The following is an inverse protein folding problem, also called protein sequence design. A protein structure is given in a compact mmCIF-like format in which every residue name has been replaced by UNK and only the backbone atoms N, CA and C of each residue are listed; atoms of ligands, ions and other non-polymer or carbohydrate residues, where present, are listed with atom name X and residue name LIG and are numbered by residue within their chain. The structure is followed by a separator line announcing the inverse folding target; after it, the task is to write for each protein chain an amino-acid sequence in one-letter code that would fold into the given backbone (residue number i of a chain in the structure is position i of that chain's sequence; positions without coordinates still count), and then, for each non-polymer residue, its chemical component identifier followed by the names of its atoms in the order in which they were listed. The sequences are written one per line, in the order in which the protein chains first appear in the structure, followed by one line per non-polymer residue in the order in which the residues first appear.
data_IF_643222642975
#
_entry.id   IF_643222642975
#
_cell.length_a   1.000
_cell.length_b   1.000
_cell.length_c   1.000
_cell.angle_alpha   90.00
_cell.angle_beta   90.00
_cell.angle_gamma   90.00
#
_symmetry.space_group_name_H-M   'P 1'
#
loop_
_entity.id
_entity.type
_entity.pdbx_description
1 polymer ?
#
# COMPACT_ATOMS: atom_id res chain seq x y z
N UNK A 1 23.67 46.51 17.59
CA UNK A 1 24.27 46.09 16.91
C UNK A 1 24.36 44.51 16.60
N UNK A 2 23.63 43.68 17.36
CA UNK A 2 23.36 42.46 16.99
C UNK A 2 22.30 41.93 16.63
N UNK A 3 21.31 42.94 16.26
CA UNK A 3 20.07 42.96 15.18
C UNK A 3 20.41 42.81 13.57
N UNK A 4 21.00 43.06 13.18
CA UNK A 4 21.14 42.98 11.79
C UNK A 4 21.86 41.41 11.58
N UNK A 5 23.22 40.97 11.95
CA UNK A 5 23.00 39.66 11.75
C UNK A 5 22.47 38.63 11.71
N UNK A 6 21.24 38.64 12.75
CA UNK A 6 20.14 38.05 13.24
C UNK A 6 18.86 38.09 12.61
N UNK A 7 18.79 39.42 11.56
CA UNK A 7 17.95 39.58 10.38
C UNK A 7 18.44 39.19 9.25
N UNK A 8 19.62 38.64 9.13
CA UNK A 8 19.97 37.87 7.73
C UNK A 8 20.14 36.15 7.99
N UNK A 9 20.10 36.01 9.10
CA UNK A 9 20.15 34.46 9.83
C UNK A 9 18.82 34.10 9.54
N UNK A 10 17.80 35.17 9.70
CA UNK A 10 16.75 34.59 9.72
C UNK A 10 15.95 34.67 7.95
N UNK A 11 16.48 35.60 7.57
CA UNK A 11 16.42 35.91 6.07
C UNK A 11 16.73 34.23 5.34
N UNK A 12 17.92 33.77 5.57
CA UNK A 12 18.65 32.67 5.18
C UNK A 12 18.07 31.52 5.18
N UNK A 13 17.49 31.65 6.17
CA UNK A 13 16.80 30.50 7.68
C UNK A 13 15.27 30.43 6.54
N UNK A 14 14.50 31.11 6.55
CA UNK A 14 13.13 31.80 5.58
C UNK A 14 13.39 30.79 3.93
N UNK A 15 14.79 31.47 3.82
CA UNK A 15 14.37 30.51 2.01
C UNK A 15 15.17 29.35 2.41
N UNK A 16 15.59 28.94 3.21
CA UNK A 16 16.25 27.06 3.42
C UNK A 16 15.16 26.30 3.82
N UNK A 17 14.39 26.93 3.83
CA UNK A 17 12.89 26.35 4.63
C UNK A 17 12.20 26.18 3.93
N UNK A 18 11.74 27.19 2.80
CA UNK A 18 11.06 27.45 1.64
C UNK A 18 11.83 25.96 0.76
N UNK A 19 12.96 26.22 0.34
CA UNK A 19 13.82 24.62 -0.61
C UNK A 19 13.39 23.41 0.47
N UNK A 20 13.50 23.53 1.28
CA UNK A 20 12.86 21.99 2.10
C UNK A 20 11.60 21.56 2.08
N UNK A 21 10.61 22.84 2.13
CA UNK A 21 9.24 22.26 1.60
C UNK A 21 8.86 21.78 0.31
N UNK A 22 9.27 22.26 -0.56
CA UNK A 22 9.55 21.91 -2.43
C UNK A 22 10.18 20.57 -2.04
N UNK A 23 11.05 20.27 -1.47
CA UNK A 23 12.08 18.70 -1.36
C UNK A 23 10.83 17.96 -0.73
N UNK A 24 10.27 18.20 0.57
CA UNK A 24 9.42 17.32 1.49
C UNK A 24 8.10 17.31 0.61
N UNK A 25 7.67 17.59 -0.16
CA UNK A 25 6.41 17.48 -1.35
C UNK A 25 6.71 16.21 -2.17
N UNK A 26 8.38 15.99 -2.74
CA UNK A 26 8.76 15.28 -3.42
C UNK A 26 8.84 13.72 -2.62
N UNK A 27 9.48 14.11 -1.49
CA UNK A 27 9.78 12.80 -0.33
C UNK A 27 8.48 12.38 0.15
N UNK A 28 7.51 13.12 0.80
CA UNK A 28 6.18 12.62 1.07
C UNK A 28 5.36 11.67 0.34
N UNK A 29 5.79 11.83 -0.74
CA UNK A 29 5.02 11.49 -2.09
C UNK A 29 5.56 9.29 -1.91
N UNK A 30 6.98 9.84 -2.37
CA UNK A 30 7.93 8.50 -2.18
C UNK A 30 7.78 8.04 -0.05
N UNK A 31 7.88 8.84 0.43
CA UNK A 31 7.68 8.07 1.99
C UNK A 31 6.52 7.56 1.86
N UNK A 32 4.95 7.89 1.62
CA UNK A 32 3.95 7.37 1.74
C UNK A 32 3.86 5.69 1.21
N UNK A 33 4.76 6.15 0.13
CA UNK A 33 4.36 4.52 -0.56
C UNK A 33 5.29 3.15 0.44
N UNK A 34 6.61 4.21 0.61
CA UNK A 34 7.36 3.26 1.38
C UNK A 34 7.21 3.28 2.82
N UNK A 35 6.17 3.20 3.19
CA UNK A 35 5.19 3.34 4.92
C UNK A 35 4.40 2.37 4.64
N UNK A 36 3.50 2.76 3.89
CA UNK A 36 2.27 1.18 3.16
C UNK A 36 3.39 0.08 2.91
N UNK A 37 4.14 0.09 2.33
CA UNK A 37 5.38 -1.15 2.14
C UNK A 37 5.58 -1.87 3.33
N UNK A 38 6.31 -0.92 4.19
CA UNK A 38 6.99 -1.38 5.63
C UNK A 38 5.75 -2.00 6.22
N UNK A 39 4.60 -0.88 6.36
CA UNK A 39 3.53 -1.49 7.22
C UNK A 39 3.23 -3.01 7.04
N UNK A 40 3.15 -3.26 5.53
CA UNK A 40 2.33 -4.60 4.87
C UNK A 40 3.79 -6.01 5.42
N UNK A 41 4.91 -5.21 5.10
CA UNK A 41 6.08 -6.45 5.35
C UNK A 41 6.45 -6.69 7.35
N UNK A 42 5.61 -5.62 7.98
CA UNK A 42 5.83 -5.85 9.35
C UNK A 42 4.62 -6.73 10.02
N UNK A 43 3.27 -6.36 9.11
CA UNK A 43 2.07 -7.05 9.57
C UNK A 43 1.85 -8.21 8.68
N UNK A 44 2.28 -8.69 7.68
CA UNK A 44 2.17 -10.06 7.03
C UNK A 44 2.05 -10.93 7.76
N UNK A 45 3.09 -11.06 8.54
CA UNK A 45 3.74 -12.17 9.36
C UNK A 45 2.77 -12.41 10.20
N UNK A 46 1.70 -11.58 10.74
CA UNK A 46 0.94 -12.06 11.94
C UNK A 46 -0.30 -12.25 11.30
N UNK A 47 -0.72 -12.10 9.75
CA UNK A 47 -1.91 -12.58 9.67
C UNK A 47 -1.10 -14.18 8.96
N UNK A 48 0.03 -14.73 8.52
CA UNK A 48 0.41 -16.10 8.29
C UNK A 48 0.70 -16.41 9.51
N UNK A 49 0.29 -16.34 10.98
CA UNK A 49 1.01 -16.98 11.89
C UNK A 49 -1.00 -16.72 12.62
N UNK A 50 -1.59 -16.38 11.97
CA UNK A 50 -3.44 -16.69 12.06
C UNK A 50 -3.45 -15.55 13.78
N UNK A 51 -2.61 -14.48 14.12
CA UNK A 51 -2.69 -13.72 14.85
C UNK A 51 -3.64 -12.12 14.11
N UNK A 52 -3.96 -12.30 12.89
CA UNK A 52 -4.88 -11.39 12.08
C UNK A 52 -5.48 -12.22 11.04
N UNK A 53 -6.75 -11.77 10.76
CA UNK A 53 -7.02 -12.41 9.61
C UNK A 53 -6.48 -11.43 7.95
N UNK A 54 -6.95 -12.83 7.32
CA UNK A 54 -5.89 -11.99 5.73
C UNK A 54 -7.23 -10.69 5.34
N UNK A 55 -8.23 -10.80 5.47
CA UNK A 55 -9.49 -9.98 5.05
C UNK A 55 -8.86 -8.64 5.97
N UNK A 56 -8.92 -8.76 7.35
CA UNK A 56 -8.08 -7.74 8.20
C UNK A 56 -7.03 -7.00 7.76
N UNK A 57 -6.24 -7.81 7.26
CA UNK A 57 -4.58 -7.42 7.05
C UNK A 57 -4.72 -6.83 5.65
N UNK A 58 -5.75 -7.11 4.71
CA UNK A 58 -5.31 -6.78 3.29
C UNK A 58 -6.77 -5.64 3.30
N UNK A 59 -7.62 -5.52 4.32
CA UNK A 59 -8.33 -4.11 4.29
C UNK A 59 -8.04 -2.57 4.83
N UNK A 60 -6.73 -3.38 5.72
CA UNK A 60 -5.96 -2.29 6.44
C UNK A 60 -4.85 -1.79 5.13
N UNK A 61 -4.55 -2.69 4.68
CA UNK A 61 -3.60 -2.53 3.48
C UNK A 61 -4.32 -1.22 2.81
N UNK A 62 -5.20 -1.70 2.01
CA UNK A 62 -6.02 -1.07 1.10
C UNK A 62 -6.41 0.39 1.80
N UNK A 63 -6.47 0.68 2.72
CA UNK A 63 -7.00 1.88 3.68
C UNK A 63 -5.57 2.66 3.72
N UNK A 64 -4.41 2.60 3.71
CA UNK A 64 -3.20 2.48 3.71
C UNK A 64 -2.60 3.38 2.45
N UNK A 65 -3.04 2.63 1.44
CA UNK A 65 -3.21 2.75 0.14
C UNK A 65 -4.09 3.84 -0.48
N UNK A 66 -4.86 3.81 0.06
CA UNK A 66 -6.08 4.70 -0.19
C UNK A 66 -6.12 6.15 0.14
N UNK A 67 -4.80 6.17 1.13
CA UNK A 67 -4.41 7.48 2.19
C UNK A 67 -2.92 7.87 1.27
N UNK A 68 -2.37 7.23 0.76
CA UNK A 68 -1.61 7.78 -0.17
C UNK A 68 -1.87 8.84 -1.16
N UNK A 69 -1.17 9.83 -1.39
CA UNK A 69 -1.58 10.54 -1.96
C UNK A 69 -1.17 10.47 -4.09
N UNK A 70 -0.31 9.60 -3.66
CA UNK A 70 0.57 9.12 -5.56
C UNK A 70 -0.60 8.24 -6.04
N UNK A 71 -1.33 7.28 -5.03
CA UNK A 71 -1.74 5.72 -5.36
C UNK A 71 -3.38 4.97 -5.03
N UNK A 72 -4.00 6.60 -4.67
CA UNK A 72 -5.05 6.63 -4.21
C UNK A 72 -5.89 5.68 -5.06
N UNK A 73 -6.17 6.18 -6.70
CA UNK A 73 -6.73 6.24 -7.45
C UNK A 73 -6.20 5.02 -8.41
N UNK A 74 -5.15 4.21 -8.15
CA UNK A 74 -4.70 3.48 -9.26
C UNK A 74 -4.85 1.75 -8.83
N UNK A 75 -4.48 1.11 -10.70
CA UNK A 75 -4.95 -0.40 -10.10
C UNK A 75 -4.87 -0.90 -8.92
N UNK A 76 -3.92 -0.92 -7.67
CA UNK A 76 -3.27 -1.23 -6.52
C UNK A 76 -4.87 -1.34 -5.65
N UNK A 77 -5.39 -0.17 -5.60
CA UNK A 77 -6.60 -0.24 -4.69
C UNK A 77 -7.79 -1.82 -5.08
N UNK A 78 -7.89 -1.34 -6.65
CA UNK A 78 -8.73 -2.61 -7.32
C UNK A 78 -8.34 -3.68 -6.52
N UNK A 79 -6.94 -4.23 -6.93
CA UNK A 79 -6.30 -5.46 -6.91
C UNK A 79 -6.38 -5.64 -5.71
N UNK A 80 -5.98 -4.90 -4.49
CA UNK A 80 -6.28 -5.02 -2.70
C UNK A 80 -7.74 -5.74 -2.59
N UNK A 81 -8.74 -4.67 -3.32
CA UNK A 81 -10.11 -5.22 -3.30
C UNK A 81 -10.31 -6.81 -4.09
N UNK A 82 -9.82 -7.47 -4.64
CA UNK A 82 -9.91 -8.26 -5.39
C UNK A 82 -9.28 -9.08 -4.10
N UNK A 83 -8.37 -9.22 -3.49
CA UNK A 83 -7.34 -9.90 -2.41
C UNK A 83 -8.42 -9.47 -0.99
N UNK A 84 -8.96 -8.83 -0.98
CA UNK A 84 -9.77 -8.60 0.23
C UNK A 84 -11.10 -9.85 0.29
N UNK A 85 -11.52 -9.87 -0.85
CA UNK A 85 -12.87 -10.85 -1.70
C UNK A 85 -12.01 -12.23 -1.26
N UNK A 86 -11.04 -12.47 -2.04
CA UNK A 86 -10.17 -13.51 -2.11
C UNK A 86 -10.21 -14.54 -0.51
N UNK A 87 -9.93 -13.49 0.53
CA UNK A 87 -9.68 -13.48 1.66
C UNK A 87 -11.05 -13.84 2.68
N UNK A 88 -11.61 -13.18 2.08
CA UNK A 88 -13.20 -13.46 3.07
C UNK A 88 -13.95 -14.63 2.15
N UNK A 89 -13.64 -15.54 0.80
CA UNK A 89 -14.07 -16.38 0.42
C UNK A 89 -13.65 -17.76 1.37
N UNK A 90 -11.53 -17.21 1.66
CA UNK A 90 -11.32 -18.25 2.12
C UNK A 90 -11.26 -18.27 3.71
N UNK A 91 -11.73 -17.20 4.65
CA UNK A 91 -12.02 -17.81 5.43
C UNK A 91 -13.84 -18.51 5.97
N UNK A 92 -14.39 -17.85 4.89
CA UNK A 92 -15.83 -18.87 4.85
C UNK A 92 -15.59 -20.06 4.87
N UNK A 93 -14.35 -20.58 4.03
CA UNK A 93 -14.38 -22.29 3.06
C UNK A 93 -14.62 -22.08 2.23
N UNK A 94 -14.82 -20.92 1.12
CA UNK A 94 -15.71 -21.00 0.13
C UNK A 94 -14.03 -21.30 -1.24
N UNK A 95 -13.19 -20.98 -0.64
CA UNK A 95 -11.80 -20.95 -1.29
C UNK A 95 -10.73 -21.65 -0.67
N UNK A 96 -10.23 -22.74 -1.64
CA UNK A 96 -9.26 -23.67 -0.44
C UNK A 96 -7.77 -22.90 -0.79
N UNK A 97 -6.82 -23.64 0.45
CA UNK A 97 -5.87 -22.57 0.73
C UNK A 97 -4.50 -22.83 -1.02
N UNK A 98 -4.89 -23.39 -1.84
CA UNK A 98 -4.13 -23.58 -2.90
C UNK A 98 -4.73 -22.06 -3.92
N UNK A 99 -6.25 -22.05 -4.20
CA UNK A 99 -6.72 -21.28 -4.41
C UNK A 99 -6.41 -19.63 -3.81
N UNK A 100 -6.54 -19.33 -2.31
CA UNK A 100 -5.81 -18.09 -1.72
C UNK A 100 -4.25 -18.03 -2.29
N UNK A 101 -3.15 -19.18 -1.86
CA UNK A 101 -2.24 -18.57 -2.54
C UNK A 101 -2.10 -18.33 -3.99
N UNK A 102 -3.03 -18.71 -4.77
CA UNK A 102 -2.63 -18.59 -6.09
C UNK A 102 -3.02 -16.88 -6.48
N UNK A 103 -4.34 -16.13 -6.00
CA UNK A 103 -4.71 -15.00 -5.76
C UNK A 103 -3.31 -14.08 -5.50
N UNK A 104 -3.04 -14.73 -3.74
CA UNK A 104 -2.38 -13.89 -3.30
C UNK A 104 -0.64 -13.48 -4.10
N UNK A 105 -0.18 -14.93 -4.53
CA UNK A 105 0.87 -14.37 -5.07
C UNK A 105 0.98 -14.01 -6.56
N UNK A 106 -0.03 -13.46 -7.52
CA UNK A 106 -0.30 -12.58 -7.98
C UNK A 106 -0.12 -11.34 -7.61
N UNK A 107 -0.69 -11.07 -6.25
CA UNK A 107 -1.42 -9.53 -5.47
C UNK A 107 0.44 -8.82 -5.23
N UNK A 108 1.01 -10.29 -4.87
CA UNK A 108 2.41 -9.91 -4.20
C UNK A 108 3.28 -9.18 -4.99
N UNK A 109 3.17 -10.20 -6.06
CA UNK A 109 4.24 -10.16 -7.35
C UNK A 109 3.80 -8.79 -8.02
N UNK A 110 2.87 -8.47 -8.31
CA UNK A 110 2.41 -7.23 -8.51
C UNK A 110 2.22 -6.00 -7.59
N UNK A 111 2.46 -5.79 -6.37
CA UNK A 111 2.29 -5.38 -5.08
C UNK A 111 1.88 -3.76 -5.66
N UNK A 112 2.92 -2.67 -5.42
CA UNK A 112 2.55 -1.49 -5.66
C UNK A 112 2.58 -1.22 -7.34
N UNK A 113 2.24 -1.95 -8.13
CA UNK A 113 2.55 -2.15 -9.65
C UNK A 113 1.41 -1.40 -10.09
N UNK A 114 1.64 -0.37 -10.82
CA UNK A 114 0.62 0.44 -11.05
C UNK A 114 0.03 -0.01 -12.56
N UNK A 115 0.10 -1.29 -12.74
CA UNK A 115 -0.68 -2.30 -13.88
C UNK A 115 -1.93 -2.96 -13.93
N UNK A 116 -3.07 -2.44 -14.94
CA UNK A 116 -4.50 -2.68 -14.61
C UNK A 116 -4.18 -4.59 -15.07
N UNK A 117 -3.24 -4.96 -15.96
CA UNK A 117 -3.26 -6.43 -16.49
C UNK A 117 -2.98 -7.24 -14.82
N UNK A 118 -2.38 -6.71 -14.37
CA UNK A 118 -2.19 -7.39 -13.07
C UNK A 118 -3.83 -7.71 -12.50
N UNK A 119 -4.49 -6.74 -12.30
CA UNK A 119 -5.63 -7.04 -11.77
C UNK A 119 -6.53 -7.74 -12.65
N UNK A 120 -6.16 -8.32 -13.67
CA UNK A 120 -7.47 -8.86 -14.50
C UNK A 120 -6.75 -10.60 -14.40
N UNK A 121 -5.08 -10.93 -14.47
CA UNK A 121 -4.89 -11.92 -13.23
C UNK A 121 -5.30 -12.82 -12.09
N UNK A 122 -5.09 -11.68 -11.05
CA UNK A 122 -5.75 -11.73 -9.98
C UNK A 122 -6.93 -11.98 -10.02
N UNK A 123 -7.90 -11.30 -10.84
CA UNK A 123 -9.51 -11.67 -11.28
C UNK A 123 -9.62 -13.14 -11.60
N UNK A 124 -9.00 -13.79 -12.31
CA UNK A 124 -9.21 -14.81 -13.25
C UNK A 124 -8.69 -16.28 -11.74
N UNK A 125 -7.81 -15.40 -11.47
CA UNK A 125 -6.90 -16.22 -10.41
C UNK A 125 -8.17 -16.80 -9.76
N UNK A 126 -8.63 -15.61 -9.32
CA UNK A 126 -9.95 -16.09 -8.11
C UNK A 126 -10.87 -16.88 -8.56
N UNK A 127 -11.32 -16.83 -9.82
CA UNK A 127 -12.75 -16.88 -10.31
C UNK A 127 -11.89 -18.57 -11.10
N UNK A 128 -10.69 -19.15 -11.54
CA UNK A 128 -10.39 -20.16 -11.21
C UNK A 128 -10.76 -21.42 -9.97
N UNK A 129 -10.07 -20.34 -9.54
CA UNK A 129 -10.54 -21.11 -7.77
C UNK A 129 -11.81 -21.37 -7.45
N UNK A 130 -12.36 -20.63 -7.37
CA UNK A 130 -13.95 -20.80 -7.06
C UNK A 130 -14.59 -21.93 -7.50
N UNK A 131 -14.37 -22.18 -8.98
CA UNK A 131 -14.42 -23.37 -9.90
C UNK A 131 -14.32 -24.93 -9.45
N UNK A 132 -13.39 -24.79 -8.67
CA UNK A 132 -12.73 -25.52 -8.18
C UNK A 132 -13.04 -26.12 -6.85
#
# INVERSE_FOLDING_TARGET
MTRFPSMLERGAAIAIFALSLAGCAIFSETYGIQEVDNWARRNEPLAGSGKMKWSDFYTQYLERVAAAPVISQSPVVERLGIMITASLFYEEGRLDKAGFDSVQRIVRTYQTIDDPAANMLARNALVRALEH
#
